data_IF_941786595422
#
_entry.id   IF_941786595422
#
_cell.length_a   1.000
_cell.length_b   1.000
_cell.length_c   1.000
_cell.angle_alpha   90.00
_cell.angle_beta   90.00
_cell.angle_gamma   90.00
#
_symmetry.space_group_name_H-M   'P 1'
#
loop_
_entity.id
_entity.type
_entity.pdbx_description
1 polymer ?
#
# COMPACT_ATOMS: atom_id res chain seq x y z
N UNK A 1 -40.21 32.20 28.67
CA UNK A 1 -40.93 31.45 27.21
C UNK A 1 -39.63 31.21 26.15
N UNK A 2 -39.03 31.96 25.86
CA UNK A 2 -37.86 32.21 24.97
C UNK A 2 -36.79 30.97 24.74
N UNK A 3 -36.31 30.84 26.02
CA UNK A 3 -35.17 29.63 26.31
C UNK A 3 -35.65 28.45 26.18
N UNK A 4 -36.73 27.95 26.75
CA UNK A 4 -37.39 26.88 26.26
C UNK A 4 -37.38 26.58 25.05
N UNK A 5 -37.75 27.28 24.25
CA UNK A 5 -38.03 26.69 22.41
C UNK A 5 -36.69 26.90 22.11
N UNK A 6 -35.61 27.81 22.39
CA UNK A 6 -34.53 27.67 21.56
C UNK A 6 -33.82 26.15 22.06
N UNK A 7 -33.86 25.71 23.42
CA UNK A 7 -33.46 24.41 23.58
C UNK A 7 -34.19 22.89 22.94
N UNK A 8 -35.35 23.50 22.96
CA UNK A 8 -35.77 22.24 22.09
C UNK A 8 -35.55 22.29 20.38
N UNK A 9 -35.52 23.54 19.90
CA UNK A 9 -34.91 23.62 18.46
C UNK A 9 -33.36 23.40 18.79
N UNK A 10 -32.38 23.05 19.49
CA UNK A 10 -31.21 22.81 19.27
C UNK A 10 -30.72 21.17 19.36
N UNK A 11 -31.70 20.66 20.65
CA UNK A 11 -31.92 19.30 20.53
C UNK A 11 -32.52 18.58 19.18
N UNK A 12 -33.45 19.09 18.62
CA UNK A 12 -33.74 18.81 17.06
C UNK A 12 -32.70 18.76 16.51
N UNK A 13 -32.47 19.51 16.13
CA UNK A 13 -31.39 20.02 15.16
C UNK A 13 -30.02 18.73 15.63
N UNK A 14 -29.71 18.64 16.67
CA UNK A 14 -29.00 17.47 16.95
C UNK A 14 -29.16 16.16 16.35
N UNK A 15 -30.76 15.59 16.83
CA UNK A 15 -30.89 14.48 16.71
C UNK A 15 -30.76 14.16 14.97
N UNK A 16 -31.69 15.08 13.95
CA UNK A 16 -31.82 15.01 12.81
C UNK A 16 -30.57 15.15 12.51
N UNK A 17 -28.94 15.40 12.58
CA UNK A 17 -27.31 14.96 12.39
C UNK A 17 -27.20 13.98 13.17
N UNK A 18 -27.59 13.52 13.92
CA UNK A 18 -26.84 12.75 14.49
C UNK A 18 -27.67 11.47 13.36
N UNK A 19 -29.14 11.73 13.02
CA UNK A 19 -29.73 10.80 12.26
C UNK A 19 -28.77 10.76 10.44
N UNK A 20 -28.28 11.63 10.38
CA UNK A 20 -27.90 11.82 8.68
C UNK A 20 -26.51 11.49 8.64
N UNK A 21 -25.96 11.76 10.37
CA UNK A 21 -24.37 11.46 10.39
C UNK A 21 -24.22 10.21 10.91
N UNK A 22 -24.87 9.42 11.47
CA UNK A 22 -24.76 7.86 11.76
C UNK A 22 -24.60 6.78 10.16
N UNK A 23 -25.51 7.48 9.58
CA UNK A 23 -25.77 6.11 8.49
C UNK A 23 -24.64 6.43 7.35
N UNK A 24 -24.34 7.62 7.38
CA UNK A 24 -22.64 8.13 6.53
C UNK A 24 -21.47 7.46 7.06
N UNK A 25 -21.15 7.33 8.36
CA UNK A 25 -20.66 6.85 9.04
C UNK A 25 -20.07 5.60 8.88
N UNK A 26 -21.61 4.28 9.07
CA UNK A 26 -21.81 2.88 9.38
C UNK A 26 -21.30 2.51 7.88
N UNK A 27 -21.88 3.40 6.64
CA UNK A 27 -21.65 3.15 5.50
C UNK A 27 -19.68 3.53 4.75
N UNK A 28 -19.51 3.98 5.34
CA UNK A 28 -17.92 4.51 4.87
C UNK A 28 -17.20 3.20 5.69
N UNK A 29 -17.48 2.81 6.92
CA UNK A 29 -16.93 2.12 7.80
C UNK A 29 -16.97 0.30 6.58
N UNK A 30 -18.40 0.06 6.54
CA UNK A 30 -18.95 -1.06 5.96
C UNK A 30 -17.96 -1.17 4.41
N UNK A 31 -18.07 0.17 3.74
CA UNK A 31 -17.11 0.09 2.35
C UNK A 31 -15.32 -0.38 2.87
N UNK A 32 -15.32 0.01 4.01
CA UNK A 32 -13.91 0.08 4.60
C UNK A 32 -13.61 -1.49 4.75
N UNK A 33 -14.44 -2.01 5.66
CA UNK A 33 -14.25 -3.72 5.99
C UNK A 33 -14.70 -4.30 4.51
N UNK A 34 -15.70 -3.75 3.59
CA UNK A 34 -15.64 -4.90 2.42
C UNK A 34 -14.49 -4.62 1.64
N UNK A 35 -13.64 -3.74 1.49
CA UNK A 35 -12.74 -3.36 0.61
C UNK A 35 -11.09 -4.68 1.47
N UNK A 36 -11.12 -4.50 3.37
CA UNK A 36 -10.00 -5.19 3.79
C UNK A 36 -10.09 -6.34 3.65
N UNK A 37 -11.46 -7.00 3.48
CA UNK A 37 -12.05 -8.40 3.17
C UNK A 37 -11.56 -9.06 1.59
N UNK A 38 -11.80 -7.73 0.85
CA UNK A 38 -11.58 -7.98 -0.21
C UNK A 38 -10.08 -8.26 -0.95
N UNK A 39 -9.03 -7.72 -0.15
CA UNK A 39 -7.71 -7.59 -0.44
C UNK A 39 -7.19 -8.95 0.89
N UNK A 40 -7.45 -10.30 0.69
CA UNK A 40 -6.93 -10.90 1.13
C UNK A 40 -5.45 -11.72 0.90
N UNK A 41 -4.76 -11.57 -0.41
CA UNK A 41 -3.49 -12.00 -1.30
C UNK A 41 -4.13 -13.32 -1.45
N UNK A 42 -3.70 -14.12 -2.52
CA UNK A 42 -3.32 -15.11 -3.04
C UNK A 42 -2.19 -16.22 -3.09
N UNK A 43 -2.51 -17.01 -2.69
CA UNK A 43 -1.26 -18.12 -2.69
C UNK A 43 -0.66 -17.75 -3.59
N UNK A 44 0.92 -17.97 -3.72
CA UNK A 44 1.82 -17.60 -5.02
C UNK A 44 3.10 -17.98 -4.94
N UNK A 45 3.89 -18.24 -5.83
CA UNK A 45 5.30 -18.69 -5.39
C UNK A 45 6.04 -17.92 -7.11
N UNK A 46 7.04 -16.77 -6.68
CA UNK A 46 7.81 -16.35 -7.31
C UNK A 46 9.21 -15.96 -7.19
N UNK A 47 10.23 -15.34 -7.41
CA UNK A 47 11.60 -15.05 -6.74
C UNK A 47 11.70 -13.67 -6.59
N UNK A 48 12.49 -13.37 -5.35
CA UNK A 48 12.93 -11.94 -5.44
C UNK A 48 14.06 -12.00 -6.50
N UNK A 49 14.95 -10.57 -6.52
CA UNK A 49 15.98 -10.81 -7.20
C UNK A 49 17.34 -11.15 -6.71
N UNK A 50 17.40 -11.97 -5.71
CA UNK A 50 18.53 -12.73 -5.27
C UNK A 50 18.12 -14.24 -5.94
N UNK A 51 17.02 -14.48 -6.45
CA UNK A 51 16.56 -15.85 -7.13
C UNK A 51 16.11 -16.73 -5.54
N UNK A 52 16.04 -16.32 -4.58
CA UNK A 52 15.11 -16.43 -3.29
C UNK A 52 13.93 -17.09 -3.81
N UNK A 53 12.49 -17.86 -3.45
CA UNK A 53 11.81 -18.27 -3.30
C UNK A 53 11.11 -17.20 -2.11
N UNK A 54 9.73 -16.48 -2.89
CA UNK A 54 8.88 -16.07 -1.73
C UNK A 54 7.77 -16.35 -2.24
N UNK A 55 6.80 -16.71 -1.13
CA UNK A 55 5.06 -17.29 -1.36
C UNK A 55 4.86 -15.55 -0.36
N UNK A 56 3.46 -15.93 -0.17
CA UNK A 56 2.36 -15.73 0.90
C UNK A 56 3.32 -15.76 2.28
N UNK A 57 3.71 -16.78 2.41
CA UNK A 57 4.27 -16.67 3.82
C UNK A 57 5.10 -15.83 4.49
N UNK A 58 6.38 -15.39 3.05
CA UNK A 58 6.98 -14.22 3.33
C UNK A 58 6.26 -13.10 3.74
N UNK A 59 5.36 -12.76 3.50
CA UNK A 59 4.62 -11.60 3.97
C UNK A 59 3.95 -11.58 5.39
N UNK A 60 3.78 -13.11 6.43
CA UNK A 60 3.52 -13.16 7.92
C UNK A 60 4.68 -12.88 9.03
N UNK A 61 5.62 -12.03 8.28
CA UNK A 61 6.32 -11.19 9.07
C UNK A 61 5.32 -10.21 10.25
N UNK A 62 5.72 -9.97 11.58
CA UNK A 62 4.96 -9.20 12.10
C UNK A 62 4.53 -7.95 11.73
N UNK A 63 5.56 -7.22 10.65
CA UNK A 63 5.17 -5.97 10.45
C UNK A 63 6.05 -6.17 8.70
N UNK A 64 4.59 -6.09 7.57
CA UNK A 64 4.96 -5.72 6.14
C UNK A 64 4.62 -5.26 6.06
N UNK A 65 5.30 -4.52 5.00
CA UNK A 65 5.03 -3.31 4.03
C UNK A 65 5.14 -3.49 2.03
N UNK A 66 3.95 -3.73 1.34
CA UNK A 66 4.26 -4.02 0.09
C UNK A 66 3.74 -3.05 -0.86
N UNK A 67 4.92 -2.61 -1.79
CA UNK A 67 4.69 -1.72 -2.40
C UNK A 67 5.00 -2.33 -4.08
N UNK A 68 3.54 -2.07 -4.74
CA UNK A 68 3.62 -2.55 -5.67
C UNK A 68 4.48 -1.11 -7.15
N UNK A 69 5.14 -1.45 -7.83
CA UNK A 69 5.41 -0.52 -9.11
C UNK A 69 6.33 -1.14 -9.93
N UNK A 70 6.76 0.26 -10.37
CA UNK A 70 7.95 -0.60 -11.55
C UNK A 70 9.10 0.39 -11.74
N UNK A 71 10.52 -0.30 -12.05
CA UNK A 71 11.67 0.91 -12.68
C UNK A 71 11.48 2.27 -12.92
N UNK A 72 10.35 1.78 -14.32
CA UNK A 72 10.29 2.99 -14.86
C UNK A 72 9.18 3.71 -14.95
N UNK A 73 9.11 3.66 -13.34
CA UNK A 73 8.19 5.02 -13.25
C UNK A 73 8.95 6.39 -12.66
N UNK A 74 8.75 7.48 -14.04
CA UNK A 74 8.79 8.94 -13.01
C UNK A 74 9.56 9.36 -12.11
N UNK A 75 8.48 9.32 -11.37
CA UNK A 75 8.36 10.20 -10.30
C UNK A 75 7.48 9.19 -8.52
N UNK A 76 6.61 9.02 -8.85
CA UNK A 76 5.75 8.25 -7.43
C UNK A 76 6.50 7.07 -7.23
N UNK A 77 7.16 6.41 -7.72
CA UNK A 77 7.67 5.19 -7.34
C UNK A 77 9.31 5.52 -6.70
N UNK A 78 10.34 5.94 -7.38
CA UNK A 78 11.61 6.59 -6.77
C UNK A 78 11.18 7.37 -5.19
N UNK A 79 9.79 8.54 -5.53
CA UNK A 79 10.07 9.09 -4.10
C UNK A 79 9.01 8.26 -3.02
N UNK A 80 8.31 6.83 -3.51
CA UNK A 80 8.01 6.18 -2.39
C UNK A 80 9.09 5.44 -1.69
N UNK A 81 9.64 5.05 -2.68
CA UNK A 81 10.80 4.10 -1.74
C UNK A 81 11.78 4.93 -1.29
N UNK A 82 12.22 6.14 -1.80
CA UNK A 82 12.75 7.31 -0.53
C UNK A 82 12.25 7.41 0.67
N UNK A 83 11.32 7.86 0.79
CA UNK A 83 10.22 7.68 1.88
C UNK A 83 10.42 6.44 2.74
N UNK A 84 10.23 5.38 2.19
CA UNK A 84 10.22 4.07 3.29
C UNK A 84 11.80 3.87 2.99
N UNK A 85 13.23 4.35 2.62
CA UNK A 85 14.42 4.31 2.80
C UNK A 85 14.42 5.19 4.39
N UNK A 86 13.95 6.36 4.27
CA UNK A 86 14.04 7.31 5.54
C UNK A 86 12.84 6.78 6.81
N UNK A 87 12.21 6.11 6.26
CA UNK A 87 11.56 5.52 7.36
C UNK A 87 12.32 4.17 7.87
N UNK A 88 12.82 3.28 7.26
CA UNK A 88 13.52 1.95 8.05
C UNK A 88 14.52 2.59 8.83
N UNK A 89 15.07 3.90 8.15
CA UNK A 89 16.47 4.22 9.08
C UNK A 89 15.69 4.90 10.45
N UNK A 90 14.70 5.47 10.26
CA UNK A 90 13.84 5.76 11.68
C UNK A 90 13.51 4.62 12.42
N UNK A 91 13.26 3.70 12.05
CA UNK A 91 12.66 2.26 13.19
C UNK A 91 14.01 1.75 13.48
N UNK A 92 14.88 1.59 12.27
CA UNK A 92 16.31 0.84 12.73
C UNK A 92 16.61 1.54 14.35
N UNK A 93 16.78 2.80 14.21
CA UNK A 93 17.16 3.63 15.43
C UNK A 93 16.47 3.20 16.41
N UNK A 94 15.35 2.94 16.52
CA UNK A 94 14.36 2.30 17.63
C UNK A 94 14.38 1.08 17.79
N UNK A 95 15.57 -0.08 16.91
CA UNK A 95 15.38 -1.24 17.28
C UNK A 95 14.34 -2.37 16.65
N UNK A 96 13.25 -1.50 15.84
CA UNK A 96 12.08 -1.66 15.29
C UNK A 96 12.60 -1.76 14.09
N UNK A 97 11.49 -3.69 13.23
CA UNK A 97 11.80 -3.94 12.08
C UNK A 97 10.32 -4.19 11.20
N UNK A 98 10.86 -3.47 9.93
CA UNK A 98 9.41 -3.47 8.88
C UNK A 98 10.11 -4.32 7.74
N UNK A 99 9.79 -5.39 7.16
CA UNK A 99 10.35 -5.68 6.24
C UNK A 99 9.25 -5.23 4.81
N UNK A 100 10.05 -5.24 3.77
CA UNK A 100 9.59 -3.98 2.55
C UNK A 100 9.83 -5.10 1.38
N UNK A 101 9.07 -5.32 0.73
CA UNK A 101 8.79 -5.94 -0.69
C UNK A 101 8.30 -5.02 -1.42
N UNK A 102 8.99 -4.80 -2.36
CA UNK A 102 9.06 -3.89 -3.65
C UNK A 102 8.29 -4.91 -5.04
N UNK A 103 7.41 -5.08 -5.64
CA UNK A 103 6.80 -5.77 -6.25
C UNK A 103 6.33 -5.20 -8.09
N UNK A 104 7.31 -5.43 -8.94
CA UNK A 104 7.41 -5.03 -10.15
C UNK A 104 5.80 -5.57 -10.50
N UNK A 105 4.88 -4.55 -11.28
CA UNK A 105 3.73 -4.74 -11.90
C UNK A 105 3.93 -4.31 -13.59
N UNK A 106 5.64 -4.28 -13.61
CA UNK A 106 5.90 -4.16 -15.03
C UNK A 106 6.92 -5.48 -15.48
N UNK A 107 6.69 -6.57 -15.03
CA UNK A 107 7.97 -7.47 -15.28
C UNK A 107 8.40 -8.01 -16.44
N UNK A 108 8.20 -7.19 -17.70
CA UNK A 108 8.35 -7.51 -18.87
C UNK A 108 9.77 -6.70 -18.88
N UNK A 109 9.83 -5.17 -18.10
CA UNK A 109 11.07 -4.25 -18.55
C UNK A 109 11.98 -4.64 -17.25
N UNK A 110 10.75 -4.90 -16.23
CA UNK A 110 11.65 -5.04 -14.43
C UNK A 110 12.05 -6.54 -14.76
N UNK A 111 13.34 -6.76 -15.36
CA UNK A 111 14.11 -8.19 -15.27
C UNK A 111 14.75 -7.97 -13.78
N UNK A 112 15.07 -8.71 -13.13
CA UNK A 112 16.01 -9.31 -11.91
C UNK A 112 16.92 -8.06 -11.92
N UNK A 113 17.37 -8.43 -12.88
CA UNK A 113 18.73 -7.45 -12.99
C UNK A 113 18.85 -6.13 -12.86
N UNK A 114 17.75 -5.68 -13.70
CA UNK A 114 17.01 -4.05 -13.67
C UNK A 114 17.04 -3.95 -12.40
N UNK A 115 15.78 -4.46 -11.86
CA UNK A 115 14.99 -4.22 -10.66
C UNK A 115 16.32 -4.22 -9.14
N UNK A 116 17.29 -5.02 -9.53
CA UNK A 116 18.42 -5.22 -8.19
C UNK A 116 19.36 -4.18 -9.01
N UNK A 117 19.49 -3.46 -9.45
CA UNK A 117 19.85 -2.06 -10.36
C UNK A 117 19.34 -1.11 -9.64
N UNK A 118 18.10 -1.10 -9.84
CA UNK A 118 17.42 0.20 -9.41
C UNK A 118 17.56 0.25 -8.28
N UNK A 119 17.08 -0.96 -7.20
CA UNK A 119 16.72 -0.87 -5.75
C UNK A 119 17.99 -0.32 -4.93
N UNK A 120 19.43 -1.00 -5.63
CA UNK A 120 20.67 -0.76 -5.21
C UNK A 120 20.34 1.24 -4.50
N UNK A 121 19.75 1.57 -5.61
CA UNK A 121 19.82 3.33 -4.69
C UNK A 121 19.00 3.70 -3.74
N UNK A 122 18.65 2.78 -3.26
CA UNK A 122 17.45 2.73 -1.71
C UNK A 122 18.36 1.53 -0.55
N UNK A 123 17.11 1.86 -0.04
CA UNK A 123 17.34 0.84 1.24
C UNK A 123 17.34 -0.60 0.95
N UNK A 124 18.73 -1.35 1.41
CA UNK A 124 19.39 -2.54 1.30
C UNK A 124 18.64 -3.80 1.45
N UNK A 125 17.60 -3.09 2.48
CA UNK A 125 16.63 -4.33 2.93
C UNK A 125 15.29 -4.31 2.13
N UNK A 126 15.08 -3.34 1.41
CA UNK A 126 13.79 -3.50 0.33
C UNK A 126 14.14 -4.58 -0.77
N UNK A 127 12.77 -6.18 -0.11
CA UNK A 127 13.32 -7.37 -1.29
C UNK A 127 12.58 -6.79 -2.91
N UNK A 128 13.36 -7.25 -3.80
CA UNK A 128 12.64 -6.87 -4.96
C UNK A 128 11.96 -7.97 -5.42
N UNK A 129 11.10 -7.97 -6.18
CA UNK A 129 10.40 -9.54 -6.73
C UNK A 129 9.26 -9.19 -8.34
N UNK A 130 10.05 -9.79 -9.26
CA UNK A 130 9.48 -9.86 -10.32
C UNK A 130 9.27 -11.37 -10.95
N UNK A 131 9.00 -11.40 -12.01
CA UNK A 131 8.70 -12.87 -12.51
C UNK A 131 7.94 -12.74 -13.93
N UNK A 132 6.80 -13.82 -13.94
CA UNK A 132 6.20 -14.02 -15.17
C UNK A 132 4.86 -13.09 -14.89
N UNK A 133 4.14 -12.36 -15.85
CA UNK A 133 3.15 -11.47 -16.12
C UNK A 133 1.77 -11.95 -15.74
N UNK A 134 1.79 -13.19 -16.05
CA UNK A 134 0.62 -13.79 -15.68
C UNK A 134 0.30 -14.26 -14.28
N UNK A 135 1.29 -14.57 -13.41
CA UNK A 135 1.45 -14.48 -12.20
C UNK A 135 2.08 -13.17 -11.03
N UNK A 136 2.31 -11.66 -11.82
CA UNK A 136 2.10 -10.77 -10.99
C UNK A 136 1.02 -10.67 -11.25
N UNK A 137 0.19 -10.64 -12.31
CA UNK A 137 -0.72 -10.03 -12.75
C UNK A 137 -2.19 -10.59 -11.60
N UNK A 138 -2.15 -11.80 -11.26
CA UNK A 138 -2.58 -12.47 -10.33
C UNK A 138 -2.63 -12.30 -8.98
N UNK A 139 -1.26 -12.22 -8.65
CA UNK A 139 -0.78 -11.42 -7.18
C UNK A 139 -1.40 -9.90 -7.08
N UNK A 140 -1.23 -8.92 -8.08
CA UNK A 140 -1.17 -7.50 -7.66
C UNK A 140 -2.91 -7.36 -7.35
N UNK A 141 -3.61 -8.29 -8.56
CA UNK A 141 -4.79 -8.21 -8.19
C UNK A 141 -5.71 -8.52 -7.18
N UNK A 142 -5.07 -9.72 -6.77
CA UNK A 142 -5.49 -10.39 -5.03
C UNK A 142 -5.21 -9.37 -3.84
N UNK A 143 -4.25 -8.23 -4.02
CA UNK A 143 -3.62 -7.30 -3.24
C UNK A 143 -4.36 -6.06 -3.18
N UNK A 144 -5.60 -6.13 -4.96
CA UNK A 144 -6.48 -4.63 -5.24
C UNK A 144 -5.88 -3.54 -5.88
N UNK A 145 -4.83 -4.11 -6.08
CA UNK A 145 -3.95 -3.24 -7.69
C UNK A 145 -4.41 -3.37 -8.32
N UNK A 146 -4.71 -2.55 -8.88
CA UNK A 146 -5.03 -1.65 -10.27
C UNK A 146 -3.91 -1.54 -11.28
N UNK A 147 -3.92 -1.72 -12.52
CA UNK A 147 -2.56 -1.30 -13.51
C UNK A 147 -3.53 -1.65 -14.98
N UNK A 148 -2.73 -0.92 -15.53
CA UNK A 148 -3.26 -0.85 -16.89
C UNK A 148 -1.79 -0.36 -17.90
N UNK A 149 -1.56 -0.78 -19.28
CA UNK A 149 -0.32 -0.46 -19.92
C UNK A 149 -0.97 1.24 -20.56
N UNK A 150 -0.49 2.08 -20.84
CA UNK A 150 -1.00 3.41 -21.40
C UNK A 150 0.20 3.34 -22.73
N UNK A 151 -0.06 3.20 -23.86
CA UNK A 151 0.77 3.61 -25.05
C UNK A 151 0.76 4.68 -25.31
N UNK A 152 1.79 4.97 -26.10
CA UNK A 152 2.24 6.56 -26.32
C UNK A 152 2.52 6.19 -28.20
N UNK A 153 1.77 7.71 -28.75
CA UNK A 153 2.42 7.63 -30.02
C UNK A 153 3.68 6.96 -31.03
N UNK A 154 4.58 7.06 -30.15
CA UNK A 154 5.89 6.59 -30.10
C UNK A 154 6.22 4.69 -30.00
N UNK A 155 5.21 4.27 -29.23
CA UNK A 155 5.76 2.91 -29.17
C UNK A 155 5.93 2.64 -27.67
N UNK A 156 6.08 3.64 -26.92
CA UNK A 156 6.70 3.40 -25.93
C UNK A 156 5.33 3.23 -24.67
N UNK A 157 5.25 2.64 -23.58
CA UNK A 157 4.30 2.53 -22.63
C UNK A 157 4.89 3.29 -21.37
N UNK A 158 3.62 3.61 -20.54
CA UNK A 158 3.86 3.79 -19.63
C UNK A 158 2.82 2.61 -18.43
N UNK A 159 2.76 2.50 -17.09
CA UNK A 159 1.46 1.80 -15.95
C UNK A 159 0.58 2.90 -15.94
N UNK A 160 -0.09 2.67 -15.44
CA UNK A 160 -1.45 3.43 -14.65
C UNK A 160 -1.57 2.31 -13.86
N UNK A 161 -1.08 3.30 -12.32
CA UNK A 161 -1.47 2.29 -11.65
C UNK A 161 -1.81 2.80 -10.32
N UNK A 162 -2.32 2.18 -9.68
CA UNK A 162 -2.82 2.53 -8.06
C UNK A 162 -1.50 2.12 -7.00
N UNK A 163 -1.22 3.29 -6.06
CA UNK A 163 0.45 3.14 -5.72
C UNK A 163 0.66 3.20 -4.08
N UNK A 164 -0.99 2.50 -3.57
CA UNK A 164 -0.53 2.58 -2.18
C UNK A 164 0.56 1.64 -1.32
N UNK A 165 1.52 2.00 -0.29
CA UNK A 165 1.95 0.86 0.00
C UNK A 165 1.01 -0.08 1.30
N UNK A 166 0.35 -0.90 0.92
CA UNK A 166 0.06 -1.88 1.79
C UNK A 166 0.68 -2.41 3.35
N UNK A 167 0.23 -1.86 3.92
CA UNK A 167 0.64 -2.54 5.58
C UNK A 167 -0.11 -3.84 5.91
N UNK A 168 0.62 -4.62 5.79
CA UNK A 168 0.67 -6.18 6.77
C UNK A 168 1.09 -6.12 8.42
N UNK A 169 0.27 -6.74 9.24
CA UNK A 169 0.02 -7.32 10.66
C UNK A 169 0.12 -8.72 10.48
N UNK A 170 1.49 -9.62 10.51
CA UNK A 170 0.93 -11.05 10.18
C UNK A 170 0.33 -11.49 9.28
N UNK A 171 0.77 -11.29 7.85
CA UNK A 171 0.40 -11.52 6.99
C UNK A 171 -1.04 -10.88 6.56
N UNK A 172 -1.78 -10.40 7.36
CA UNK A 172 -3.13 -9.27 6.60
C UNK A 172 -2.87 -7.92 6.71
N UNK A 173 -3.58 -7.62 5.82
CA UNK A 173 -3.83 -6.32 5.45
C UNK A 173 -4.63 -5.56 6.87
N UNK A 174 -4.33 -4.40 6.90
CA UNK A 174 -4.43 -3.26 8.33
C UNK A 174 -4.81 -2.21 7.86
N UNK A 175 -3.40 -1.50 7.66
CA UNK A 175 -3.81 -0.40 6.82
C UNK A 175 -2.76 -0.04 5.41
N UNK A 176 -2.51 1.18 5.08
CA UNK A 176 -1.94 1.81 3.81
C UNK A 176 -1.09 3.19 4.07
N UNK A 177 -0.13 3.37 3.56
CA UNK A 177 0.37 4.39 3.05
C UNK A 177 0.54 5.33 1.80
N UNK A 178 0.06 6.23 1.56
CA UNK A 178 0.10 6.74 0.38
C UNK A 178 1.60 7.90 -0.10
N UNK A 179 1.68 7.98 -1.33
CA UNK A 179 2.77 9.43 -1.99
C UNK A 179 2.45 10.48 -0.83
N UNK A 180 1.04 11.00 -1.11
CA UNK A 180 0.84 12.15 -0.07
C UNK A 180 1.10 12.44 1.30
N UNK A 181 1.08 11.14 1.95
CA UNK A 181 1.60 11.12 3.42
C UNK A 181 2.70 11.33 3.32
N UNK A 182 2.98 12.43 4.56
CA UNK A 182 4.41 12.99 4.80
C UNK A 182 5.04 11.94 5.76
N UNK A 183 6.54 11.72 5.98
CA UNK A 183 6.96 10.70 6.63
C UNK A 183 6.50 10.76 8.15
N UNK A 184 6.53 12.04 8.84
CA UNK A 184 6.31 11.00 10.52
C UNK A 184 4.19 10.84 10.49
N UNK A 185 3.41 10.91 9.49
CA UNK A 185 2.53 10.65 9.38
C UNK A 185 2.44 9.46 9.08
N UNK A 186 2.98 8.79 7.78
CA UNK A 186 3.07 7.68 7.34
C UNK A 186 4.37 6.65 9.07
N UNK A 187 4.94 7.19 9.65
CA UNK A 187 5.65 6.58 10.69
C UNK A 187 4.55 6.29 11.88
N UNK A 188 3.48 7.20 12.10
CA UNK A 188 2.80 7.02 12.68
C UNK A 188 1.62 5.87 12.22
N UNK A 189 1.22 5.84 11.26
CA UNK A 189 0.71 4.85 10.47
C UNK A 189 1.28 3.38 11.02
N UNK A 190 2.61 3.03 10.69
CA UNK A 190 3.32 2.34 10.25
C UNK A 190 3.49 1.68 11.59
N UNK A 191 4.04 1.97 12.86
CA UNK A 191 4.41 2.25 14.45
C UNK A 191 2.46 1.26 15.00
N UNK A 192 1.58 1.63 14.18
CA UNK A 192 0.32 1.01 14.44
C UNK A 192 0.69 -0.78 14.40
N UNK A 193 1.70 -1.19 13.65
CA UNK A 193 1.59 -2.44 13.44
C UNK A 193 2.81 -3.44 13.74
N UNK A 194 3.64 -2.24 14.06
CA UNK A 194 4.83 -2.82 15.25
C UNK A 194 4.78 -3.48 16.18
#
# INVERSE_FOLDING_TARGET
MKLKTSITILAGCLVIFLFIMLPIILSIQDKKDEYVASVTGSSFSLKDVNNNTITEKSFESPATALFFGFTNCPDVCPMTLNKLTLILDELKKEKKTLRVFFISIDPERDTPNVMKSYLSSFENTIVGITGKSEKIFVLSKSWGIKSQKIFSEDGNYTVDHSSPVLLLKNGKYTDRITHHDNIEESLKIIKRIL
#
